data_IF_822564636790
#
_entry.id   IF_822564636790
#
_cell.length_a   1.000
_cell.length_b   1.000
_cell.length_c   1.000
_cell.angle_alpha   90.00
_cell.angle_beta   90.00
_cell.angle_gamma   90.00
#
_symmetry.space_group_name_H-M   'P 1'
#
loop_
_entity.id
_entity.type
_entity.pdbx_description
1 polymer ?
#
# COMPACT_ATOMS: atom_id res chain seq x y z
N UNK A 1 2.87 9.52 23.93
CA UNK A 1 2.91 10.46 24.13
C UNK A 1 2.81 11.72 22.58
N UNK A 2 3.87 11.83 22.02
CA UNK A 2 3.37 12.30 20.91
C UNK A 2 2.41 12.73 20.07
N UNK A 3 1.65 11.13 19.53
CA UNK A 3 0.46 11.04 18.95
C UNK A 3 -0.32 11.34 19.74
N UNK A 4 -0.63 11.69 20.94
CA UNK A 4 -1.91 12.21 22.00
C UNK A 4 -1.61 13.33 22.29
N UNK A 5 -0.40 14.76 21.88
CA UNK A 5 -0.11 15.49 22.12
C UNK A 5 -1.04 16.31 20.98
N UNK A 6 -0.28 15.63 19.83
CA UNK A 6 -0.78 16.44 18.21
C UNK A 6 -1.79 16.41 18.31
N UNK A 7 -3.03 15.11 18.84
CA UNK A 7 -4.40 15.19 18.45
C UNK A 7 -4.92 16.35 19.69
N UNK A 8 -4.62 16.43 20.69
CA UNK A 8 -4.57 17.51 21.35
C UNK A 8 -4.30 18.72 21.08
N UNK A 9 -3.67 19.02 20.52
CA UNK A 9 -3.08 20.29 20.32
C UNK A 9 -4.17 20.76 18.86
N UNK A 10 -4.30 19.75 18.19
CA UNK A 10 -5.56 19.82 16.81
C UNK A 10 -6.58 20.12 17.45
N UNK A 11 -6.87 19.73 18.17
CA UNK A 11 -8.70 19.45 19.12
C UNK A 11 -8.91 20.87 19.68
N UNK A 12 -7.66 21.16 20.93
CA UNK A 12 -7.38 22.92 21.32
C UNK A 12 -8.14 24.11 20.28
N UNK A 13 -7.81 23.70 19.27
CA UNK A 13 -7.40 24.31 17.99
C UNK A 13 -8.89 24.87 17.04
N UNK A 14 -9.93 23.40 17.62
CA UNK A 14 -10.83 22.93 16.34
C UNK A 14 -10.53 23.29 15.69
N UNK A 15 -9.22 22.59 15.09
CA UNK A 15 -8.93 22.04 13.20
C UNK A 15 -9.72 20.78 13.21
N UNK A 16 -10.05 20.62 11.89
CA UNK A 16 -10.22 19.45 11.41
C UNK A 16 -8.88 18.74 10.71
N UNK A 17 -7.61 19.16 10.63
CA UNK A 17 -6.98 18.41 9.97
C UNK A 17 -5.67 19.15 10.86
N UNK A 18 -4.46 18.09 11.10
CA UNK A 18 -4.17 17.28 10.03
C UNK A 18 -5.19 16.23 10.77
N UNK A 19 -5.57 14.93 9.85
CA UNK A 19 -5.98 13.68 10.38
C UNK A 19 -5.07 13.11 10.80
N UNK A 20 -4.95 12.06 11.97
CA UNK A 20 -3.58 11.28 12.60
C UNK A 20 -4.60 10.14 12.69
N UNK A 21 -3.81 9.28 12.24
CA UNK A 21 -3.76 7.74 12.12
C UNK A 21 -2.27 7.41 12.55
N UNK A 22 -2.37 5.85 13.24
CA UNK A 22 -0.98 4.65 13.64
C UNK A 22 -1.39 3.43 13.00
N UNK A 23 -0.32 3.33 12.51
CA UNK A 23 -0.18 1.94 11.69
C UNK A 23 0.93 0.82 12.41
N UNK A 24 -0.03 -0.11 12.34
CA UNK A 24 0.83 -1.51 13.15
C UNK A 24 0.93 -2.44 12.05
N UNK A 25 2.18 -3.13 11.88
CA UNK A 25 2.21 -4.53 10.77
C UNK A 25 2.31 -5.81 11.54
N UNK A 26 0.84 -6.30 11.32
CA UNK A 26 0.57 -7.53 11.89
C UNK A 26 1.62 -8.67 11.52
N UNK A 27 2.36 -9.38 12.47
CA UNK A 27 3.16 -10.67 11.99
C UNK A 27 2.64 -11.44 13.23
N UNK A 28 3.27 -12.80 12.63
CA UNK A 28 3.18 -14.01 13.75
C UNK A 28 3.60 -13.96 15.25
N UNK A 29 4.57 -13.08 15.37
CA UNK A 29 5.10 -12.38 17.10
C UNK A 29 4.27 -11.42 17.43
N UNK A 30 3.55 -10.67 16.71
CA UNK A 30 2.88 -9.65 17.40
C UNK A 30 1.27 -9.79 17.36
N UNK A 31 0.83 -10.67 16.35
CA UNK A 31 -0.80 -10.85 16.55
C UNK A 31 -1.36 -11.06 17.66
N UNK A 32 -1.02 -11.13 18.73
CA UNK A 32 -1.85 -11.42 19.95
C UNK A 32 -1.86 -9.96 20.69
N UNK A 33 -1.00 -9.07 20.42
CA UNK A 33 -1.04 -7.66 20.78
C UNK A 33 -2.19 -6.53 20.05
N UNK A 34 -2.46 -6.91 18.55
CA UNK A 34 -3.44 -6.30 17.68
C UNK A 34 -4.59 -5.70 18.55
N UNK A 35 -5.40 -6.68 18.94
CA UNK A 35 -6.60 -6.08 19.82
C UNK A 35 -6.56 -4.85 20.52
N UNK A 36 -5.58 -5.31 21.44
CA UNK A 36 -5.46 -4.26 22.41
C UNK A 36 -4.94 -3.48 21.81
N UNK A 37 -4.02 -2.91 20.65
CA UNK A 37 -3.46 -1.54 19.65
C UNK A 37 -4.29 -0.87 19.48
N UNK A 38 -6.08 -1.79 19.03
CA UNK A 38 -6.97 -1.00 18.41
C UNK A 38 -7.60 -0.32 19.59
N UNK A 39 -7.50 -1.21 20.42
CA UNK A 39 -8.77 -0.64 21.76
C UNK A 39 -7.62 0.68 22.50
N UNK A 40 -6.90 0.38 22.35
CA UNK A 40 -5.86 1.87 23.07
C UNK A 40 -5.79 3.00 22.12
N UNK A 41 -5.95 2.87 20.32
CA UNK A 41 -5.52 3.77 19.61
C UNK A 41 -6.82 4.38 19.48
N UNK A 42 -8.06 3.34 19.07
CA UNK A 42 -9.41 3.56 18.41
C UNK A 42 -9.65 5.21 19.03
N UNK A 43 -9.90 5.43 20.68
CA UNK A 43 -10.58 6.48 21.25
C UNK A 43 -9.18 7.86 21.13
N UNK A 44 -8.47 7.62 20.66
CA UNK A 44 -7.48 8.77 20.70
C UNK A 44 -7.23 9.15 19.19
N UNK A 45 -7.15 8.66 18.00
CA UNK A 45 -6.96 8.94 16.88
C UNK A 45 -7.97 8.94 15.96
N UNK A 46 -8.04 9.49 14.95
CA UNK A 46 -8.91 9.35 13.97
C UNK A 46 -9.26 7.93 12.65
N UNK A 47 -7.82 7.26 12.94
CA UNK A 47 -7.71 6.28 12.23
C UNK A 47 -6.39 5.33 12.73
N UNK A 48 -7.15 4.04 13.03
CA UNK A 48 -6.38 2.56 13.47
C UNK A 48 -6.03 2.20 12.10
N UNK A 49 -4.90 1.73 11.69
CA UNK A 49 -5.15 0.80 10.23
C UNK A 49 -3.59 -0.40 10.93
N UNK A 50 -4.12 -1.39 10.53
CA UNK A 50 -3.78 -2.87 10.51
C UNK A 50 -2.77 -3.20 9.51
N UNK A 51 -1.85 -3.61 8.78
CA UNK A 51 -1.67 -3.95 7.54
C UNK A 51 -0.84 -5.27 7.76
N UNK A 52 -1.32 -6.35 6.96
CA UNK A 52 -0.63 -7.79 7.01
C UNK A 52 0.96 -7.23 6.33
N UNK A 53 1.89 -7.99 6.95
CA UNK A 53 2.94 -8.01 6.79
C UNK A 53 3.39 -8.65 5.41
N UNK A 54 4.01 -7.62 4.86
CA UNK A 54 4.03 -7.98 3.19
C UNK A 54 5.11 -8.54 2.92
N UNK A 55 5.91 -9.58 2.17
CA UNK A 55 7.20 -10.24 1.68
C UNK A 55 7.29 -9.86 0.42
N UNK A 56 8.29 -8.87 0.61
CA UNK A 56 8.75 -8.25 -0.87
C UNK A 56 9.30 -9.35 -1.94
N UNK A 57 8.99 -9.06 -3.29
CA UNK A 57 9.92 -9.21 -4.08
C UNK A 57 11.05 -10.58 -4.05
N UNK A 58 9.85 -11.50 -3.99
CA UNK A 58 10.20 -13.01 -4.58
C UNK A 58 10.55 -14.11 -3.05
N UNK A 59 10.29 -13.64 -1.89
CA UNK A 59 10.58 -14.43 -1.05
C UNK A 59 8.98 -14.99 -0.14
N UNK A 60 8.58 -16.11 -0.56
CA UNK A 60 7.81 -17.13 0.03
C UNK A 60 6.89 -16.47 0.58
N UNK A 61 5.72 -16.92 -0.18
CA UNK A 61 4.36 -16.08 0.38
C UNK A 61 3.49 -17.77 -0.20
N UNK A 62 2.62 -18.09 1.14
CA UNK A 62 1.02 -19.21 0.58
C UNK A 62 0.87 -18.41 -0.87
N UNK A 63 0.62 -19.46 -1.54
CA UNK A 63 -0.08 -18.77 -2.92
C UNK A 63 -0.86 -17.64 -2.74
N UNK A 64 -1.40 -16.97 -3.49
CA UNK A 64 -2.11 -15.96 -3.23
C UNK A 64 -2.92 -16.55 -4.43
N UNK A 65 -4.55 -16.32 -4.66
CA UNK A 65 -5.82 -16.60 -5.42
C UNK A 65 -4.90 -16.12 -6.53
N UNK A 66 -4.37 -17.05 -7.39
CA UNK A 66 -3.75 -16.81 -8.56
C UNK A 66 -4.68 -16.57 -9.86
N UNK A 67 -5.79 -17.89 -9.33
CA UNK A 67 -7.07 -17.75 -10.08
C UNK A 67 -7.85 -16.27 -10.43
N UNK A 68 -7.55 -14.85 -9.68
CA UNK A 68 -8.44 -13.91 -9.49
C UNK A 68 -7.17 -12.83 -10.05
N UNK A 69 -6.46 -13.45 -10.53
CA UNK A 69 -5.20 -11.88 -10.12
C UNK A 69 -5.37 -11.09 -11.66
N UNK A 70 -5.73 -9.83 -11.29
CA UNK A 70 -6.07 -8.78 -12.43
C UNK A 70 -4.65 -7.91 -12.74
N UNK A 71 -4.40 -7.46 -13.64
CA UNK A 71 -3.78 -6.33 -13.48
C UNK A 71 -3.26 -5.34 -12.63
N UNK A 72 -1.96 -5.16 -12.49
CA UNK A 72 -1.89 -3.79 -11.24
C UNK A 72 -2.24 -2.45 -11.57
N UNK A 73 -2.40 -2.07 -10.66
CA UNK A 73 -3.24 -0.50 -10.90
C UNK A 73 -2.13 0.43 -11.38
N UNK A 74 -1.30 0.08 -10.28
CA UNK A 74 0.09 1.06 -10.40
C UNK A 74 0.38 1.25 -11.74
N UNK A 75 0.85 0.51 -12.55
CA UNK A 75 1.42 0.47 -14.15
C UNK A 75 0.38 1.10 -15.27
N UNK A 76 -0.64 1.60 -14.26
CA UNK A 76 -1.85 2.55 -15.31
C UNK A 76 -1.94 4.09 -14.50
N UNK A 77 -1.96 3.98 -12.99
CA UNK A 77 -2.41 5.44 -12.46
C UNK A 77 -1.45 5.67 -11.47
N UNK A 78 0.01 5.12 -11.56
CA UNK A 78 0.77 5.61 -10.55
C UNK A 78 2.44 5.64 -11.00
N UNK A 79 2.79 6.82 -10.78
CA UNK A 79 4.58 7.00 -11.27
C UNK A 79 5.28 6.62 -9.60
N UNK A 80 6.28 5.92 -9.91
CA UNK A 80 7.33 5.77 -8.79
C UNK A 80 8.63 6.63 -8.98
N UNK A 81 9.28 7.33 -8.81
CA UNK A 81 10.89 8.09 -8.97
C UNK A 81 11.33 7.80 -7.71
N UNK A 82 12.37 7.07 -8.16
CA UNK A 82 13.70 7.05 -6.93
C UNK A 82 14.50 8.28 -6.34
N UNK A 83 14.88 8.34 -5.46
CA UNK A 83 15.55 9.64 -5.15
C UNK A 83 16.77 10.28 -5.97
N UNK A 84 17.25 9.10 -7.03
CA UNK A 84 18.70 9.25 -7.98
C UNK A 84 17.70 9.66 -9.56
N UNK A 85 16.45 9.64 -9.35
CA UNK A 85 15.52 10.07 -10.52
C UNK A 85 15.27 8.59 -11.19
N UNK A 86 15.14 7.41 -11.11
CA UNK A 86 15.39 6.92 -11.70
C UNK A 86 13.68 6.05 -11.64
N UNK A 87 12.96 6.22 -12.59
CA UNK A 87 11.58 5.71 -13.05
C UNK A 87 11.15 4.55 -12.97
N UNK A 88 10.91 3.75 -11.89
CA UNK A 88 10.44 2.23 -12.03
C UNK A 88 8.90 1.82 -11.83
N UNK A 89 9.05 0.51 -11.86
CA UNK A 89 7.43 0.71 -12.33
C UNK A 89 6.38 0.74 -10.48
N UNK A 90 7.23 0.24 -9.58
CA UNK A 90 6.47 -0.29 -8.51
C UNK A 90 7.00 0.54 -7.37
N UNK A 91 6.49 0.78 -6.14
CA UNK A 91 7.32 1.54 -4.79
C UNK A 91 7.79 0.04 -4.13
N UNK A 92 7.31 -1.24 -4.60
CA UNK A 92 8.46 -2.64 -3.79
C UNK A 92 9.80 -2.60 -4.78
N UNK A 93 9.81 -1.93 -5.55
CA UNK A 93 11.48 -2.05 -6.40
C UNK A 93 12.45 -1.15 -6.31
N UNK A 94 12.67 -0.70 -5.10
CA UNK A 94 13.78 -0.18 -4.34
C UNK A 94 14.73 -0.24 -4.93
N UNK A 95 15.47 -1.51 -5.50
CA UNK A 95 16.99 -1.38 -5.91
C UNK A 95 16.58 -1.10 -7.35
N UNK A 96 15.99 -0.50 -7.92
CA UNK A 96 15.68 -0.02 -9.52
C UNK A 96 15.50 -1.02 -10.57
N UNK A 97 15.55 -2.29 -9.93
CA UNK A 97 15.40 -3.43 -11.35
C UNK A 97 14.12 -3.22 -12.38
N UNK A 98 13.38 -2.36 -12.30
CA UNK A 98 12.66 -1.99 -13.51
C UNK A 98 13.12 -0.89 -13.75
N UNK A 99 14.09 -0.35 -13.49
CA UNK A 99 14.24 1.04 -14.23
C UNK A 99 13.76 1.35 -15.80
N UNK A 100 13.04 2.13 -16.18
CA UNK A 100 12.44 2.87 -17.81
C UNK A 100 13.39 3.64 -17.99
N UNK A 101 14.10 4.67 -17.20
CA UNK A 101 14.90 5.81 -17.36
C UNK A 101 14.72 6.56 -15.98
N UNK A 102 15.71 7.68 -16.30
CA UNK A 102 16.12 8.83 -15.44
C UNK A 102 15.31 9.80 -15.62
N UNK A 103 14.27 10.40 -14.61
CA UNK A 103 13.80 11.69 -15.04
C UNK A 103 14.67 13.04 -15.53
N UNK A 104 16.07 12.99 -14.88
CA UNK A 104 16.72 14.06 -14.71
C UNK A 104 17.37 14.49 -16.76
N UNK A 105 17.09 13.32 -17.06
CA UNK A 105 17.77 12.97 -18.06
C UNK A 105 16.48 12.75 -19.72
N UNK A 106 15.45 12.10 -19.43
CA UNK A 106 13.93 12.23 -20.09
C UNK A 106 13.13 12.74 -19.35
N UNK A 107 11.92 13.22 -20.56
CA UNK A 107 11.18 13.58 -19.72
C UNK A 107 10.31 12.78 -19.57
N UNK A 108 8.77 12.94 -18.33
CA UNK A 108 8.17 11.98 -17.43
C UNK A 108 7.06 11.37 -18.39
N UNK A 109 6.82 12.10 -19.46
CA UNK A 109 5.94 11.85 -20.07
C UNK A 109 6.12 10.77 -20.98
N UNK A 110 7.42 10.86 -21.55
CA UNK A 110 7.98 10.02 -22.20
C UNK A 110 8.48 8.77 -21.89
N UNK A 111 8.88 8.71 -20.63
CA UNK A 111 9.13 7.56 -19.89
C UNK A 111 7.83 6.76 -20.03
N UNK A 112 6.78 7.81 -19.39
CA UNK A 112 5.24 6.47 -18.95
C UNK A 112 4.46 6.56 -20.45
N UNK A 113 5.21 6.67 -21.72
CA UNK A 113 4.95 6.33 -22.79
C UNK A 113 5.47 5.42 -23.22
N UNK A 114 6.80 4.94 -22.70
CA UNK A 114 7.75 4.39 -23.23
C UNK A 114 7.48 2.96 -24.23
N UNK A 115 8.23 2.49 -24.71
CA UNK A 115 8.09 1.17 -25.55
C UNK A 115 8.47 -0.19 -23.91
N UNK A 116 8.69 0.29 -23.17
CA UNK A 116 9.11 -0.86 -22.17
C UNK A 116 7.97 -0.67 -21.06
N UNK A 117 7.60 0.65 -20.94
CA UNK A 117 6.78 0.59 -19.70
C UNK A 117 5.09 0.19 -20.26
N UNK A 118 4.77 0.30 -21.89
CA UNK A 118 4.12 -0.26 -22.38
C UNK A 118 3.99 -2.04 -22.60
N UNK A 119 5.26 -2.32 -22.52
CA UNK A 119 5.56 -3.68 -22.66
C UNK A 119 4.96 -4.56 -21.16
N UNK A 120 5.36 -3.98 -20.21
CA UNK A 120 5.11 -4.70 -19.09
C UNK A 120 2.74 -4.17 -18.66
N UNK A 121 2.51 -3.31 -19.23
CA UNK A 121 1.21 -3.09 -19.08
C UNK A 121 0.72 -4.33 -19.84
N UNK A 122 0.96 -4.34 -21.47
CA UNK A 122 0.05 -5.53 -21.74
C UNK A 122 0.66 -6.70 -21.75
N UNK A 123 1.59 -7.14 -20.96
CA UNK A 123 1.96 -8.52 -20.42
C UNK A 123 0.89 -8.65 -19.22
N UNK A 124 0.57 -7.29 -18.41
CA UNK A 124 -0.33 -7.61 -17.24
C UNK A 124 -1.84 -7.82 -18.15
N UNK A 125 -1.87 -6.99 -19.33
CA UNK A 125 -3.61 -7.37 -19.47
C UNK A 125 -3.22 -8.92 -20.52
N UNK A 126 -2.79 -9.32 -20.60
CA UNK A 126 -2.35 -10.56 -21.04
C UNK A 126 -2.28 -11.69 -20.04
N UNK A 127 -2.45 -11.30 -18.74
CA UNK A 127 -2.25 -12.51 -17.68
C UNK A 127 -0.58 -12.97 -17.46
N UNK A 128 0.46 -11.69 -18.24
CA UNK A 128 1.71 -12.31 -17.78
C UNK A 128 2.18 -11.76 -17.13
N UNK A 129 2.47 -12.39 -15.94
CA UNK A 129 3.09 -11.64 -14.20
C UNK A 129 4.04 -11.62 -14.26
N UNK A 130 5.12 -12.25 -15.48
CA UNK A 130 6.66 -11.96 -15.34
C UNK A 130 6.88 -11.72 -16.89
N UNK A 131 7.87 -10.92 -17.45
CA UNK A 131 8.35 -10.31 -16.96
C UNK A 131 7.23 -8.87 -16.49
N UNK A 132 8.06 -7.84 -15.48
CA UNK A 132 9.43 -8.53 -14.84
C UNK A 132 9.41 -9.22 -13.59
N UNK A 133 10.71 -10.19 -13.00
CA UNK A 133 10.14 -10.89 -11.79
C UNK A 133 9.55 -10.33 -10.59
N UNK A 134 9.70 -9.18 -10.24
CA UNK A 134 9.09 -8.57 -9.15
C UNK A 134 7.83 -8.66 -9.11
N UNK A 135 7.03 -8.69 -10.11
CA UNK A 135 5.61 -9.24 -10.52
C UNK A 135 5.16 -10.49 -10.17
N UNK A 136 6.03 -11.51 -10.63
CA UNK A 136 5.50 -12.93 -10.27
C UNK A 136 5.09 -13.42 -8.89
N UNK A 137 5.33 -12.75 -8.08
CA UNK A 137 4.64 -12.93 -6.34
C UNK A 137 4.36 -12.19 -5.98
N UNK A 138 4.03 -11.15 -6.67
CA UNK A 138 3.42 -9.80 -5.84
C UNK A 138 2.04 -9.93 -5.51
N UNK A 139 1.16 -9.47 -4.17
CA UNK A 139 -0.03 -9.35 -4.02
C UNK A 139 -0.51 -8.33 -4.50
N UNK A 140 0.31 -7.17 -4.64
CA UNK A 140 -0.05 -5.46 -4.44
C UNK A 140 -1.47 -5.22 -5.32
N UNK A 141 -1.79 -6.04 -6.35
CA UNK A 141 -2.80 -6.39 -7.31
C UNK A 141 -4.17 -6.27 -6.57
N UNK A 142 -3.99 -6.92 -5.43
CA UNK A 142 -4.98 -7.50 -4.61
C UNK A 142 -5.65 -6.12 -3.94
N UNK A 143 -5.33 -5.58 -3.86
CA UNK A 143 -5.03 -3.56 -2.91
C UNK A 143 -6.45 -2.92 -3.72
N UNK A 144 -7.43 -2.04 -2.86
CA UNK A 144 -8.40 -1.36 -3.18
C UNK A 144 -9.52 -1.87 -3.46
N UNK A 145 -9.76 -3.30 -3.31
CA UNK A 145 -10.92 -3.54 -2.64
C UNK A 145 -11.47 -3.78 -1.32
N UNK A 146 -12.22 -2.93 -0.61
CA UNK A 146 -12.57 -3.03 0.93
C UNK A 146 -13.84 -3.26 1.02
N UNK A 147 -14.19 -3.87 1.96
CA UNK A 147 -15.61 -4.36 3.03
C UNK A 147 -15.68 -3.37 4.15
N UNK A 148 -16.94 -2.33 3.76
CA UNK A 148 -16.78 -1.90 5.18
C UNK A 148 -18.03 -2.64 6.01
N UNK A 149 -17.68 -3.06 7.11
CA UNK A 149 -18.33 -3.71 8.30
C UNK A 149 -18.53 -2.53 9.64
N UNK A 150 -20.06 -2.22 9.84
CA UNK A 150 -19.99 -1.52 11.00
C UNK A 150 -20.77 -2.57 12.25
N UNK A 151 -19.70 -1.96 13.32
CA UNK A 151 -20.16 -2.59 14.56
C UNK A 151 -20.66 -1.50 15.92
N UNK A 152 -20.88 -1.84 16.63
CA UNK A 152 -21.62 -0.86 18.07
C UNK A 152 -20.92 -0.13 17.96
N UNK A 153 -19.45 -0.12 18.19
CA UNK A 153 -18.43 1.03 18.65
C UNK A 153 -17.59 1.72 17.55
N UNK A 154 -17.40 1.02 16.35
CA UNK A 154 -16.28 1.18 15.19
C UNK A 154 -16.87 0.79 13.94
N UNK A 155 -16.00 0.92 12.88
CA UNK A 155 -16.61 1.02 11.67
C UNK A 155 -14.71 0.05 10.96
N UNK A 156 -15.30 -0.94 10.80
CA UNK A 156 -14.28 -1.67 9.92
C UNK A 156 -14.12 -1.94 8.46
N UNK A 157 -12.62 -1.06 8.07
CA UNK A 157 -12.81 -1.58 6.84
C UNK A 157 -11.83 -1.97 6.45
N UNK A 158 -11.91 -3.43 5.97
CA UNK A 158 -10.93 -4.53 5.46
C UNK A 158 -10.83 -4.75 4.22
N UNK A 159 -9.80 -4.75 3.82
CA UNK A 159 -9.17 -5.36 2.53
C UNK A 159 -7.98 -6.21 2.46
N UNK A 160 -7.51 -6.62 1.19
CA UNK A 160 -6.71 -7.50 0.71
C UNK A 160 -5.52 -7.97 1.95
N UNK A 161 -5.10 -6.19 1.79
CA UNK A 161 -3.53 -6.17 2.29
C UNK A 161 -3.41 -5.16 3.94
N UNK A 162 -5.14 -4.88 4.35
CA UNK A 162 -5.23 -3.72 5.70
C UNK A 162 -6.43 -3.82 5.90
N UNK A 163 -6.38 -3.55 6.98
CA UNK A 163 -8.08 -3.13 7.93
C UNK A 163 -7.40 -2.15 8.45
N UNK A 164 -8.40 -1.09 8.29
CA UNK A 164 -8.83 -0.18 9.28
C UNK A 164 -10.19 0.44 10.01
N UNK A 165 -9.77 1.03 11.19
CA UNK A 165 -10.90 1.25 12.40
C UNK A 165 -10.83 2.45 12.61
N UNK A 166 -12.19 3.05 12.63
CA UNK A 166 -12.62 4.89 12.75
C UNK A 166 -13.71 4.52 13.64
N UNK A 167 -13.67 5.12 14.56
CA UNK A 167 -15.36 5.39 15.14
C UNK A 167 -16.48 6.32 14.85
N UNK A 168 -17.43 5.90 15.32
CA UNK A 168 -18.71 5.86 14.66
C UNK A 168 -18.73 7.40 15.03
#
# INVERSE_FOLDING_TARGET
>A
HAVETMVAMRDRRKLRYPRIRVLIVEQSANASEIPGYIDRWLPVVDEVIVQSRRINAGRELETPRREQRRPCRHLFDTVFIQWDGDMVICCEDWESVTSIGNVFETPLADLWRSPVMQGYRLAQQQHRWAPPEICRHCEAWAGGRTVETVHSDRIEIAGALTRSFRRK
#
